data_IF_087256037654
#
_entry.id   IF_087256037654
#
_cell.length_a   1.000
_cell.length_b   1.000
_cell.length_c   1.000
_cell.angle_alpha   90.00
_cell.angle_beta   90.00
_cell.angle_gamma   90.00
#
_symmetry.space_group_name_H-M   'P 1'
#
loop_
_entity.id
_entity.type
_entity.pdbx_description
1 polymer ?
#
# COMPACT_ATOMS: atom_id res chain seq x y z
N UNK A 1 -0.49 4.80 -1.07
CA UNK A 1 -1.35 4.67 -0.22
C UNK A 1 -1.31 3.89 0.83
N UNK A 2 -0.88 4.32 1.79
CA UNK A 2 -1.05 3.21 3.15
C UNK A 2 -2.31 2.91 3.72
N UNK A 3 -1.98 1.37 4.09
CA UNK A 3 -2.92 0.87 4.79
C UNK A 3 -3.32 1.38 6.01
N UNK A 4 -4.07 2.34 6.19
CA UNK A 4 -4.67 3.19 7.10
C UNK A 4 -6.03 2.94 7.56
N UNK A 5 -5.32 2.43 9.23
CA UNK A 5 -5.76 1.97 9.93
C UNK A 5 -6.42 2.36 10.87
N UNK A 6 -7.45 3.05 11.28
CA UNK A 6 -7.60 3.74 12.52
C UNK A 6 -8.72 2.87 13.39
N UNK A 7 -8.43 3.67 14.44
CA UNK A 7 -9.51 3.63 16.28
C UNK A 7 -11.02 4.09 15.76
N UNK A 8 -12.12 3.43 16.10
CA UNK A 8 -13.38 4.03 16.33
C UNK A 8 -13.65 5.12 17.08
N UNK A 9 -13.11 5.30 17.72
CA UNK A 9 -12.96 6.69 18.83
C UNK A 9 -12.58 8.08 18.08
N UNK A 10 -11.57 7.81 16.82
CA UNK A 10 -11.39 8.67 16.25
C UNK A 10 -10.58 9.82 16.47
N UNK A 11 -9.59 9.43 17.51
CA UNK A 11 -8.71 10.41 18.02
C UNK A 11 -7.17 10.92 16.86
N UNK A 12 -7.30 10.09 16.24
CA UNK A 12 -5.96 10.43 14.93
C UNK A 12 -6.69 10.59 13.79
N UNK A 13 -7.01 11.74 13.17
CA UNK A 13 -8.02 11.66 11.65
C UNK A 13 -6.63 10.76 10.65
N UNK A 14 -7.45 9.92 9.64
CA UNK A 14 -6.85 9.92 8.59
C UNK A 14 -7.04 11.27 7.80
N UNK A 15 -5.71 11.41 6.82
CA UNK A 15 -5.58 12.59 6.25
C UNK A 15 -5.11 11.61 4.64
N UNK A 16 -6.25 12.38 3.40
CA UNK A 16 -5.43 12.14 2.28
C UNK A 16 -5.22 13.68 1.49
N UNK A 17 -4.23 13.02 0.87
CA UNK A 17 -3.69 14.28 0.24
C UNK A 17 -3.47 14.28 -1.05
N UNK A 18 -3.84 15.52 -2.02
CA UNK A 18 -3.29 15.04 -3.77
C UNK A 18 -3.36 16.11 -4.19
N UNK A 19 -2.96 16.42 -5.38
CA UNK A 19 -2.60 17.57 -6.24
C UNK A 19 -3.56 17.68 -7.52
N UNK A 20 -4.05 18.00 -7.79
CA UNK A 20 -4.73 18.60 -9.12
C UNK A 20 -3.65 19.35 -10.25
N UNK A 21 -3.13 18.83 -11.09
CA UNK A 21 -2.37 19.74 -12.11
C UNK A 21 -3.45 19.98 -13.21
N UNK A 22 -4.57 19.44 -13.20
CA UNK A 22 -5.51 19.92 -14.20
C UNK A 22 -5.64 21.74 -14.23
N UNK A 23 -6.23 22.50 -15.60
CA UNK A 23 -6.57 23.94 -15.97
C UNK A 23 -7.60 24.05 -15.29
N UNK A 24 -8.81 23.37 -15.49
CA UNK A 24 -10.00 23.43 -15.42
C UNK A 24 -10.79 23.85 -14.00
N UNK A 25 -9.84 23.10 -12.72
CA UNK A 25 -9.98 23.25 -11.48
C UNK A 25 -11.52 22.89 -10.61
N UNK A 26 -11.94 21.35 -11.16
CA UNK A 26 -12.91 20.63 -10.66
C UNK A 26 -12.89 20.32 -9.62
N UNK A 27 -14.85 20.70 -9.22
CA UNK A 27 -15.09 20.44 -7.66
C UNK A 27 -14.45 18.84 -7.75
N UNK A 28 -14.11 18.66 -6.48
CA UNK A 28 -13.57 17.06 -6.26
C UNK A 28 -14.87 17.05 -5.30
N UNK A 29 -15.57 15.98 -5.18
CA UNK A 29 -16.80 15.47 -4.13
C UNK A 29 -15.84 13.66 -3.69
N UNK A 30 -16.78 13.64 -2.40
CA UNK A 30 -16.12 12.58 -1.74
C UNK A 30 -17.00 11.22 -1.26
N UNK A 31 -17.30 10.00 -1.41
CA UNK A 31 -18.24 9.29 -1.11
C UNK A 31 -17.59 8.32 -0.09
N UNK A 32 -18.30 7.47 0.96
CA UNK A 32 -17.64 6.26 1.53
C UNK A 32 -18.82 5.26 1.08
N UNK A 33 -17.77 3.88 1.32
CA UNK A 33 -18.25 2.89 0.22
C UNK A 33 -17.88 1.80 1.94
N UNK A 34 -19.05 1.48 2.83
CA UNK A 34 -18.87 0.03 3.57
C UNK A 34 -18.46 -1.01 2.62
N UNK A 35 -17.33 -1.62 2.86
CA UNK A 35 -17.17 -3.27 2.46
C UNK A 35 -16.59 -4.09 3.41
N UNK A 36 -17.07 -5.61 2.85
CA UNK A 36 -17.00 -6.98 3.75
C UNK A 36 -14.97 -7.07 3.87
N UNK A 37 -14.59 -8.20 4.30
CA UNK A 37 -13.67 -8.30 4.64
C UNK A 37 -12.70 -9.00 3.16
N UNK A 38 -13.29 -8.97 2.07
CA UNK A 38 -12.98 -9.68 0.62
C UNK A 38 -12.94 -7.88 -0.03
N UNK A 39 -13.06 -6.57 0.74
CA UNK A 39 -13.49 -5.62 -0.38
C UNK A 39 -14.30 -5.23 -1.14
N UNK A 40 -15.66 -6.83 -1.12
CA UNK A 40 -16.94 -6.44 -1.54
C UNK A 40 -17.71 -5.44 -1.06
N UNK A 41 -18.70 -4.51 -2.04
CA UNK A 41 -19.45 -3.80 -0.69
C UNK A 41 -20.82 -4.31 0.21
N UNK A 42 -20.66 -3.92 1.32
CA UNK A 42 -21.23 -4.76 2.20
C UNK A 42 -23.10 -4.61 2.39
N UNK A 43 -23.84 -5.60 2.50
CA UNK A 43 -25.46 -5.13 2.26
C UNK A 43 -25.98 -4.31 4.00
N UNK A 44 -25.19 -3.35 3.57
CA UNK A 44 -25.78 -2.25 4.49
C UNK A 44 -26.08 -0.57 3.50
N UNK A 45 -27.04 0.11 3.99
CA UNK A 45 -27.36 1.49 3.69
C UNK A 45 -25.98 2.60 4.41
N UNK A 46 -26.13 3.62 3.89
CA UNK A 46 -25.21 3.94 4.19
C UNK A 46 -25.33 5.18 5.30
N UNK A 47 -26.66 5.40 6.24
CA UNK A 47 -27.27 5.67 7.49
C UNK A 47 -26.73 4.22 8.64
N UNK A 48 -26.39 3.17 8.01
CA UNK A 48 -26.11 2.34 9.02
C UNK A 48 -24.59 2.56 9.59
N UNK A 49 -24.02 2.76 8.50
CA UNK A 49 -22.52 2.78 8.89
C UNK A 49 -21.83 4.26 8.51
N UNK A 50 -22.14 5.13 8.43
CA UNK A 50 -21.98 6.68 8.62
C UNK A 50 -23.22 7.90 9.20
N UNK A 51 -22.57 8.75 9.80
CA UNK A 51 -23.55 9.75 10.52
C UNK A 51 -22.92 11.03 9.77
N UNK A 52 -23.76 11.43 9.20
CA UNK A 52 -23.56 12.80 8.00
C UNK A 52 -24.08 12.56 6.73
N UNK A 53 -23.74 13.66 6.13
CA UNK A 53 -24.19 13.23 4.59
C UNK A 53 -23.21 12.25 3.89
N UNK A 54 -23.67 11.54 2.87
CA UNK A 54 -23.31 10.49 1.78
C UNK A 54 -22.43 10.99 0.92
N UNK A 55 -22.33 11.99 0.83
CA UNK A 55 -21.72 12.36 -0.30
C UNK A 55 -21.27 14.36 0.45
N UNK A 56 -20.03 14.59 0.14
CA UNK A 56 -19.18 15.82 0.60
C UNK A 56 -18.01 16.09 -0.36
N UNK A 57 -18.21 17.74 -0.42
CA UNK A 57 -17.02 17.98 -0.79
C UNK A 57 -15.75 18.16 -0.53
N UNK A 58 -14.61 18.16 -0.93
CA UNK A 58 -13.43 18.50 -0.57
C UNK A 58 -12.95 20.25 -1.13
N UNK A 59 -13.08 20.97 -0.04
CA UNK A 59 -13.07 22.20 0.42
C UNK A 59 -11.59 23.07 0.36
N UNK A 60 -10.90 21.88 1.27
CA UNK A 60 -9.83 22.65 1.50
C UNK A 60 -8.48 21.90 0.32
N UNK A 61 -8.24 23.37 0.08
CA UNK A 61 -7.15 23.78 -1.18
C UNK A 61 -6.02 24.82 -1.08
N UNK A 62 -4.77 24.81 -1.39
CA UNK A 62 -4.17 25.54 -1.49
C UNK A 62 -3.15 25.37 -3.22
N UNK A 63 -3.26 26.90 -3.65
CA UNK A 63 -2.27 26.61 -4.93
C UNK A 63 -0.30 26.11 -4.57
N UNK A 64 -0.25 25.72 -5.50
CA UNK A 64 1.21 25.77 -5.59
C UNK A 64 1.91 27.03 -5.36
N UNK A 65 3.16 26.84 -4.71
CA UNK A 65 3.67 28.18 -4.84
C UNK A 65 5.23 28.15 -4.64
N UNK A 66 5.99 28.65 -5.81
CA UNK A 66 7.28 28.91 -6.57
C UNK A 66 7.75 27.60 -6.94
N UNK A 67 6.74 26.92 -7.66
CA UNK A 67 6.82 25.61 -8.45
C UNK A 67 7.59 25.86 -10.00
N UNK A 68 7.89 25.08 -11.12
CA UNK A 68 7.45 25.05 -12.60
C UNK A 68 6.66 24.45 -12.54
N UNK A 69 6.24 23.50 -12.27
CA UNK A 69 4.18 23.29 -12.38
C UNK A 69 3.42 23.79 -11.48
N UNK A 70 2.31 24.38 -12.34
CA UNK A 70 1.77 24.33 -11.14
C UNK A 70 0.48 23.85 -10.83
N UNK A 71 -0.10 23.63 -9.84
CA UNK A 71 -0.97 22.43 -9.27
C UNK A 71 -2.40 23.45 -7.99
N UNK A 72 -3.12 22.37 -7.63
CA UNK A 72 -4.10 22.35 -5.99
C UNK A 72 -3.77 21.34 -5.72
N UNK A 73 -3.33 21.80 -4.48
CA UNK A 73 -3.33 20.78 -3.50
C UNK A 73 -4.53 20.91 -2.50
N UNK A 74 -4.86 19.55 -2.48
CA UNK A 74 -6.36 19.19 -1.76
C UNK A 74 -5.75 17.88 -0.52
N UNK A 75 -6.72 18.85 0.03
CA UNK A 75 -6.18 17.88 1.97
C UNK A 75 -7.68 17.88 2.36
N UNK A 76 -8.19 16.31 2.41
CA UNK A 76 -8.93 16.19 3.00
C UNK A 76 -8.94 15.27 4.28
N UNK A 77 -9.75 15.87 5.97
CA UNK A 77 -9.24 14.77 6.95
C UNK A 77 -10.31 14.02 7.20
N UNK A 78 -10.53 12.80 7.55
CA UNK A 78 -11.31 11.75 7.91
C UNK A 78 -11.37 11.27 9.33
N UNK A 79 -12.34 11.42 10.43
CA UNK A 79 -13.56 11.90 10.10
C UNK A 79 -13.70 13.68 10.45
N UNK A 80 -14.47 13.83 9.83
CA UNK A 80 -14.52 15.65 10.03
C UNK A 80 -15.81 15.81 10.44
N UNK A 81 -16.26 17.05 10.12
CA UNK A 81 -17.43 17.91 10.59
C UNK A 81 -18.92 17.02 9.95
N UNK A 82 -18.87 17.13 8.58
CA UNK A 82 -19.29 16.27 7.93
C UNK A 82 -19.85 14.93 8.00
N UNK A 83 -18.98 13.73 8.72
CA UNK A 83 -19.30 12.62 8.50
C UNK A 83 -18.47 12.03 9.77
N UNK A 84 -18.91 10.86 10.36
CA UNK A 84 -18.41 10.27 11.41
C UNK A 84 -18.75 8.57 11.11
N UNK A 85 -17.71 7.90 11.38
CA UNK A 85 -17.90 6.40 11.59
C UNK A 85 -18.37 5.42 12.49
N UNK A 86 -19.95 4.79 12.16
CA UNK A 86 -20.94 4.38 13.11
C UNK A 86 -20.35 2.78 13.34
N UNK A 87 -19.77 2.13 12.18
CA UNK A 87 -19.28 0.51 12.26
C UNK A 87 -18.01 0.58 12.05
N UNK A 88 -17.23 -0.52 12.46
CA UNK A 88 -15.96 -0.83 11.97
C UNK A 88 -15.90 -1.93 10.92
N UNK A 89 -14.70 -1.94 10.34
CA UNK A 89 -14.57 -3.12 8.72
C UNK A 89 -13.46 -2.42 7.84
N UNK A 90 -13.86 -2.62 6.56
CA UNK A 90 -13.01 -2.00 5.43
C UNK A 90 -14.00 -0.73 5.27
N UNK A 91 -13.44 0.11 3.83
CA UNK A 91 -14.35 1.38 3.57
C UNK A 91 -13.27 1.64 2.33
N UNK A 92 -14.32 2.20 1.55
CA UNK A 92 -13.67 2.28 0.29
C UNK A 92 -13.70 4.59 0.31
N UNK A 93 -13.01 4.74 0.25
CA UNK A 93 -12.92 6.11 -0.35
C UNK A 93 -13.13 6.63 -1.54
N UNK A 94 -14.03 7.10 -2.26
CA UNK A 94 -14.33 7.03 -3.76
C UNK A 94 -14.50 8.75 -3.73
N UNK A 95 -13.28 8.83 -4.53
CA UNK A 95 -13.02 10.79 -5.34
C UNK A 95 -13.64 10.78 -6.41
N UNK A 96 -14.74 11.74 -7.09
CA UNK A 96 -14.95 11.89 -8.43
C UNK A 96 -15.21 13.23 -8.79
N UNK A 97 -15.46 13.79 -9.89
CA UNK A 97 -15.44 14.84 -10.36
C UNK A 97 -17.04 15.61 -10.31
N UNK A 98 -17.24 16.84 -9.66
CA UNK A 98 -18.50 17.78 -9.91
C UNK A 98 -19.73 17.35 -9.72
N UNK A 99 -20.13 16.41 -8.33
CA UNK A 99 -20.80 15.63 -8.19
C UNK A 99 -21.75 14.57 -9.17
N UNK A 100 -20.71 13.97 -10.28
CA UNK A 100 -21.00 12.86 -11.07
C UNK A 100 -20.38 10.99 -10.37
N UNK A 101 -21.11 10.76 -9.59
CA UNK A 101 -20.21 9.79 -9.29
C UNK A 101 -19.67 8.12 -10.01
N UNK A 102 -19.67 8.62 -11.48
CA UNK A 102 -19.58 8.00 -12.42
C UNK A 102 -18.25 8.70 -12.75
N UNK A 103 -17.69 9.88 -12.76
CA UNK A 103 -15.93 10.30 -13.34
C UNK A 103 -15.56 10.04 -12.16
N UNK A 104 -15.03 8.85 -11.74
CA UNK A 104 -14.01 8.95 -10.63
C UNK A 104 -12.75 9.19 -10.67
N UNK A 105 -12.39 9.79 -9.86
CA UNK A 105 -10.91 10.16 -10.38
C UNK A 105 -9.60 9.07 -9.44
N UNK A 106 -9.63 8.70 -8.47
CA UNK A 106 -9.23 7.90 -7.87
C UNK A 106 -10.20 7.04 -6.30
N UNK A 107 -9.79 6.45 -5.73
CA UNK A 107 -10.12 5.17 -4.85
C UNK A 107 -8.96 5.25 -3.94
N UNK A 108 -9.40 4.95 -2.48
CA UNK A 108 -8.37 5.22 -1.67
C UNK A 108 -9.09 4.21 -0.37
N UNK A 109 -8.49 2.59 0.02
CA UNK A 109 -8.69 1.94 0.69
C UNK A 109 -8.38 2.11 2.35
N UNK A 110 -9.43 1.97 3.10
CA UNK A 110 -8.91 2.06 4.84
C UNK A 110 -9.62 1.41 5.55
N UNK A 111 -9.41 1.10 6.94
CA UNK A 111 -10.14 0.23 7.90
C UNK A 111 -10.65 0.86 9.32
N UNK A 112 -11.22 0.74 9.99
CA UNK A 112 -12.08 1.19 10.82
C UNK A 112 -11.96 0.08 12.35
N UNK A 113 -11.48 -0.46 12.96
CA UNK A 113 -11.08 -1.34 13.48
C UNK A 113 -11.99 -0.90 15.20
N UNK A 114 -12.43 -1.90 15.92
CA UNK A 114 -13.24 -1.89 17.31
C UNK A 114 -11.72 -1.87 18.22
N UNK A 115 -10.91 -1.92 18.13
CA UNK A 115 -9.94 -2.70 19.16
C UNK A 115 -10.05 -3.46 20.46
N UNK A 116 -11.10 -4.67 19.98
CA UNK A 116 -11.83 -5.72 21.14
C UNK A 116 -11.22 -6.90 21.47
N UNK A 117 -9.44 -6.81 20.59
CA UNK A 117 -9.08 -7.94 20.18
C UNK A 117 -7.45 -7.81 20.87
N UNK A 118 -7.00 -8.54 21.78
CA UNK A 118 -5.65 -7.91 21.33
C UNK A 118 -4.41 -9.88 20.65
N UNK A 119 -3.79 -8.62 19.85
CA UNK A 119 -3.42 -9.61 18.66
C UNK A 119 -1.45 -9.95 19.02
N UNK A 120 -1.05 -10.97 19.63
CA UNK A 120 0.31 -10.69 19.85
C UNK A 120 1.05 -11.81 18.54
N UNK A 121 2.07 -11.21 17.56
CA UNK A 121 2.38 -11.60 16.80
C UNK A 121 4.04 -12.08 16.44
N UNK A 122 4.47 -12.79 15.44
CA UNK A 122 5.77 -12.85 15.57
C UNK A 122 6.25 -12.96 14.05
N UNK A 123 7.08 -12.75 13.52
CA UNK A 123 7.56 -12.66 12.41
C UNK A 123 9.38 -13.12 12.55
N UNK A 124 9.54 -14.48 11.63
CA UNK A 124 10.75 -15.26 12.31
C UNK A 124 11.17 -16.47 10.85
N UNK A 125 12.08 -16.76 11.31
CA UNK A 125 13.10 -17.99 9.66
C UNK A 125 11.78 -18.93 9.85
N UNK A 126 11.35 -19.85 8.91
CA UNK A 126 10.15 -20.80 9.07
C UNK A 126 10.69 -22.09 9.74
N UNK A 127 10.33 -22.83 10.72
CA UNK A 127 10.71 -24.12 10.69
C UNK A 127 10.91 -25.14 9.78
N UNK A 128 10.14 -25.00 8.66
CA UNK A 128 10.27 -26.34 7.58
C UNK A 128 11.85 -26.05 7.18
N UNK A 129 12.74 -26.35 7.04
CA UNK A 129 13.86 -26.42 5.92
C UNK A 129 14.14 -25.86 4.66
N UNK A 130 13.02 -26.57 3.87
CA UNK A 130 13.04 -25.95 2.44
C UNK A 130 12.86 -24.24 2.20
N UNK A 131 12.34 -24.01 3.28
CA UNK A 131 11.79 -22.14 3.20
C UNK A 131 12.86 -21.41 4.26
N UNK A 132 13.86 -22.24 4.63
CA UNK A 132 14.81 -20.85 5.69
C UNK A 132 15.47 -20.31 5.36
N UNK A 133 15.82 -20.62 3.68
CA UNK A 133 16.58 -19.56 3.08
C UNK A 133 16.18 -18.64 2.26
N UNK A 134 14.35 -17.94 2.35
CA UNK A 134 14.01 -17.77 1.65
C UNK A 134 12.60 -16.64 1.95
N UNK A 135 12.38 -17.15 2.96
CA UNK A 135 11.27 -17.15 3.53
C UNK A 135 10.60 -17.07 4.99
N UNK A 136 9.70 -15.78 5.40
CA UNK A 136 9.64 -15.97 6.64
C UNK A 136 7.77 -16.63 6.84
N UNK A 137 7.92 -16.64 8.26
CA UNK A 137 6.68 -16.83 9.17
C UNK A 137 6.61 -16.40 9.65
N UNK A 138 5.06 -16.18 10.00
CA UNK A 138 4.37 -15.22 11.05
C UNK A 138 3.33 -15.95 11.69
N UNK A 139 4.01 -16.34 12.77
CA UNK A 139 2.77 -16.63 13.84
C UNK A 139 2.20 -15.59 14.63
N UNK A 140 0.79 -15.54 14.66
CA UNK A 140 -0.07 -15.18 15.98
C UNK A 140 -1.20 -15.63 16.90
N UNK A 141 -1.51 -15.32 17.97
CA UNK A 141 -2.59 -15.33 18.75
C UNK A 141 -3.17 -13.85 18.98
N UNK A 142 -4.74 -14.28 18.85
CA UNK A 142 -5.74 -13.73 18.93
C UNK A 142 -6.40 -13.50 20.46
N UNK A 143 -5.82 -12.86 20.98
CA UNK A 143 -6.97 -13.30 22.93
C UNK A 143 -8.32 -12.12 22.65
N UNK A 144 -9.10 -13.15 22.56
CA UNK A 144 -10.42 -12.03 22.64
C UNK A 144 -11.32 -12.48 23.76
N UNK A 145 -11.27 -12.48 24.76
CA UNK A 145 -11.79 -12.91 26.24
C UNK A 145 -12.79 -11.19 26.38
N UNK A 146 -13.22 -10.25 25.56
CA UNK A 146 -14.07 -9.14 26.02
C UNK A 146 -15.35 -9.59 24.79
N UNK A 147 -15.19 -10.82 23.65
CA UNK A 147 -15.83 -10.98 22.49
C UNK A 147 -16.52 -11.88 22.86
N UNK A 148 -17.34 -12.43 22.98
CA UNK A 148 -18.25 -13.82 22.64
C UNK A 148 -18.08 -14.12 21.14
N UNK A 149 -17.41 -15.49 20.70
CA UNK A 149 -17.56 -16.31 19.78
C UNK A 149 -18.00 -17.55 19.85
N UNK A 150 -19.13 -18.08 19.14
CA UNK A 150 -19.44 -19.31 19.43
C UNK A 150 -19.04 -20.29 18.48
N UNK A 151 -18.45 -19.67 17.20
CA UNK A 151 -17.88 -20.60 16.24
C UNK A 151 -17.15 -20.17 15.47
N UNK A 152 -15.13 -20.11 15.88
CA UNK A 152 -14.52 -19.60 15.69
C UNK A 152 -14.23 -19.89 13.97
N UNK A 153 -14.83 -21.27 13.66
CA UNK A 153 -14.43 -21.53 12.27
C UNK A 153 -15.56 -20.81 11.37
N UNK A 154 -16.28 -20.51 11.71
CA UNK A 154 -17.38 -20.03 10.77
C UNK A 154 -17.51 -18.36 10.90
N UNK A 155 -17.33 -18.18 11.67
CA UNK A 155 -17.42 -16.69 12.44
C UNK A 155 -16.34 -16.04 12.37
N UNK A 156 -15.06 -16.39 12.31
CA UNK A 156 -13.74 -15.23 12.20
C UNK A 156 -13.22 -15.75 10.82
N UNK A 157 -12.18 -14.71 10.82
CA UNK A 157 -11.10 -14.87 9.59
C UNK A 157 -10.16 -13.74 9.65
N UNK A 158 -9.16 -14.19 9.61
CA UNK A 158 -7.84 -13.76 9.82
C UNK A 158 -6.77 -13.30 8.53
N UNK A 159 -6.44 -11.92 8.13
CA UNK A 159 -5.95 -11.65 6.91
C UNK A 159 -4.87 -11.41 7.32
N UNK A 160 -3.48 -11.77 6.50
CA UNK A 160 -2.49 -11.08 6.90
C UNK A 160 -1.51 -10.42 5.31
N UNK A 161 -1.35 -9.17 5.11
CA UNK A 161 -0.16 -8.44 4.48
C UNK A 161 1.16 -8.34 4.46
N UNK A 162 1.52 -8.18 3.35
CA UNK A 162 2.77 -8.23 3.55
C UNK A 162 3.11 -6.83 2.81
N UNK A 163 3.96 -5.74 3.49
CA UNK A 163 4.73 -4.56 3.19
C UNK A 163 3.18 -4.11 2.32
N UNK A 164 1.63 -3.57 2.57
CA UNK A 164 1.32 -2.55 1.99
C UNK A 164 0.54 -3.70 0.26
N UNK A 165 1.29 -4.90 0.71
CA UNK A 165 0.86 -4.99 -0.91
C UNK A 165 -0.86 -5.85 -0.55
N UNK A 166 -1.81 -5.02 -1.42
CA UNK A 166 -3.28 -6.05 -1.46
C UNK A 166 -3.28 -7.32 -1.86
N UNK A 167 -2.51 -7.41 -2.72
CA UNK A 167 -2.47 -8.94 -3.74
C UNK A 167 -1.68 -9.90 -3.44
N UNK A 168 -0.89 -9.32 -2.31
CA UNK A 168 0.07 -10.52 -1.68
C UNK A 168 -0.49 -10.63 -0.13
N UNK A 169 -1.63 -11.32 0.00
CA UNK A 169 -1.92 -11.80 1.49
C UNK A 169 -1.93 -12.88 1.53
N UNK A 170 -2.17 -13.55 2.81
CA UNK A 170 -2.95 -15.14 2.94
C UNK A 170 -4.30 -14.56 3.57
N UNK A 171 -4.98 -15.21 2.51
CA UNK A 171 -6.43 -15.45 2.43
C UNK A 171 -6.95 -16.31 3.93
N UNK A 172 -7.63 -15.28 4.67
CA UNK A 172 -8.77 -16.01 5.44
C UNK A 172 -8.17 -17.26 6.40
N UNK A 173 -7.32 -16.87 7.16
CA UNK A 173 -6.52 -18.17 8.11
C UNK A 173 -7.68 -18.39 9.03
N UNK A 174 -7.96 -20.03 9.09
CA UNK A 174 -8.53 -20.64 9.91
C UNK A 174 -8.00 -20.71 11.37
N UNK A 175 -8.29 -20.92 12.68
CA UNK A 175 -7.11 -20.98 13.65
C UNK A 175 -6.81 -22.59 13.41
N UNK A 176 -6.01 -22.66 13.88
CA UNK A 176 -4.97 -23.86 13.95
C UNK A 176 -5.83 -24.08 15.40
N UNK A 177 -5.66 -23.91 16.38
CA UNK A 177 -5.79 -24.62 17.64
C UNK A 177 -7.29 -23.38 18.28
N UNK A 178 -8.19 -23.54 19.12
CA UNK A 178 -8.71 -22.87 19.59
C UNK A 178 -8.77 -23.26 21.56
N UNK A 179 -8.16 -22.30 22.28
CA UNK A 179 -8.50 -22.23 23.69
C UNK A 179 -9.38 -21.30 23.84
N UNK A 180 -9.78 -21.11 25.61
CA UNK A 180 -10.85 -20.77 25.64
C UNK A 180 -10.26 -18.96 26.00
N UNK A 181 -10.60 -18.39 25.67
CA UNK A 181 -10.57 -16.60 24.94
C UNK A 181 -9.52 -16.70 24.29
N UNK A 182 -8.77 -17.61 23.29
CA UNK A 182 -7.54 -17.24 22.52
C UNK A 182 -7.99 -18.35 21.66
N UNK A 183 -7.00 -17.93 19.86
CA UNK A 183 -7.65 -18.41 19.28
C UNK A 183 -5.69 -18.18 18.57
N UNK A 184 -5.27 -19.32 18.26
CA UNK A 184 -3.64 -19.59 18.00
C UNK A 184 -3.55 -19.68 16.02
N UNK A 185 -2.95 -19.07 15.57
CA UNK A 185 -2.71 -19.17 14.45
C UNK A 185 -0.97 -19.34 13.66
N UNK A 186 -0.81 -20.71 14.25
CA UNK A 186 1.06 -21.45 14.45
C UNK A 186 0.80 -22.49 13.12
N UNK A 187 1.16 -22.09 12.05
CA UNK A 187 0.92 -23.13 10.64
C UNK A 187 2.46 -23.24 10.52
N UNK A 188 2.81 -24.65 9.30
CA UNK A 188 3.91 -24.93 9.47
C UNK A 188 4.53 -24.12 7.86
N UNK A 189 2.96 -24.18 7.33
CA UNK A 189 3.23 -23.81 5.26
C UNK A 189 1.82 -22.55 5.54
N UNK A 190 0.74 -22.36 6.10
CA UNK A 190 0.01 -21.71 5.29
C UNK A 190 0.34 -19.95 5.62
N UNK A 191 1.54 -19.86 6.74
CA UNK A 191 1.67 -18.60 7.22
C UNK A 191 2.87 -18.10 6.49
N UNK A 192 3.14 -18.71 5.81
CA UNK A 192 4.87 -18.58 5.21
C UNK A 192 4.62 -17.71 4.05
N UNK A 193 5.74 -16.45 3.87
CA UNK A 193 5.60 -15.54 2.87
C UNK A 193 7.13 -15.19 1.99
N UNK A 194 7.03 -15.27 0.94
CA UNK A 194 8.34 -14.83 0.55
C UNK A 194 8.85 -14.17 0.73
N UNK A 195 10.44 -13.85 1.42
CA UNK A 195 11.01 -12.77 2.08
C UNK A 195 11.31 -11.43 1.12
N UNK A 196 11.70 -12.02 -0.24
CA UNK A 196 11.82 -11.33 -1.08
C UNK A 196 13.24 -10.23 -0.76
N UNK A 197 12.97 -8.78 -1.48
CA UNK A 197 14.68 -8.18 -0.69
C UNK A 197 14.17 -6.78 -0.54
N UNK A 198 15.20 -6.00 0.20
CA UNK A 198 15.04 -4.93 0.55
C UNK A 198 14.47 -3.62 -0.91
N UNK A 199 13.71 -2.61 -0.62
CA UNK A 199 13.32 -2.00 -1.47
C UNK A 199 14.26 -1.16 -1.91
N UNK A 200 14.23 -0.85 -3.44
CA UNK A 200 15.04 0.22 -4.15
C UNK A 200 14.66 1.17 -3.51
N UNK A 201 15.43 2.38 -3.90
CA UNK A 201 15.40 3.63 -3.65
C UNK A 201 15.93 5.20 -4.39
N UNK A 202 15.48 5.86 -4.70
CA UNK A 202 15.78 6.96 -4.88
C UNK A 202 15.46 8.55 -4.66
N UNK A 203 16.62 9.65 -4.38
CA UNK A 203 15.41 10.52 -4.34
C UNK A 203 15.80 11.87 -5.41
N UNK A 204 14.62 12.48 -5.32
CA UNK A 204 14.33 13.69 -6.20
C UNK A 204 14.61 14.94 -5.50
N UNK A 205 14.58 15.44 -4.43
CA UNK A 205 14.89 16.60 -3.93
C UNK A 205 15.25 17.64 -4.27
N UNK A 206 16.64 17.51 -4.57
CA UNK A 206 17.71 18.30 -5.18
C UNK A 206 17.76 18.39 -6.85
N UNK A 207 16.91 19.35 -7.43
CA UNK A 207 17.11 19.16 -8.80
C UNK A 207 18.29 19.91 -9.46
N UNK A 208 19.37 19.80 -9.03
CA UNK A 208 20.88 20.54 -9.17
C UNK A 208 21.62 19.72 -9.53
N UNK A 209 21.69 19.10 -8.48
CA UNK A 209 22.85 17.81 -8.03
C UNK A 209 22.35 16.79 -8.03
N UNK A 210 22.49 15.90 -8.95
CA UNK A 210 22.34 14.35 -8.45
C UNK A 210 22.59 13.20 -7.90
N UNK A 211 21.81 12.47 -7.08
CA UNK A 211 22.06 11.58 -5.99
C UNK A 211 22.70 10.59 -6.68
N UNK A 212 23.14 9.52 -5.37
CA UNK A 212 23.41 8.47 -5.58
C UNK A 212 23.10 7.40 -6.63
N UNK A 213 21.51 7.36 -6.56
CA UNK A 213 20.97 6.44 -7.34
C UNK A 213 20.83 7.42 -8.81
N UNK A 214 20.51 8.34 -8.90
CA UNK A 214 20.42 9.22 -10.11
C UNK A 214 21.28 9.50 -11.07
N UNK A 215 21.45 9.22 -12.31
CA UNK A 215 22.87 9.58 -13.48
C UNK A 215 22.93 10.17 -13.90
N UNK A 216 21.92 11.43 -13.89
CA UNK A 216 22.19 12.75 -14.57
C UNK A 216 20.12 13.17 -14.45
N UNK A 217 20.39 14.89 -14.83
CA UNK A 217 19.12 15.77 -14.87
C UNK A 217 19.48 16.23 -15.44
N UNK A 218 18.17 15.84 -16.14
CA UNK A 218 18.22 16.95 -17.30
C UNK A 218 16.79 17.82 -17.19
N UNK A 219 16.97 19.63 -17.63
CA UNK A 219 15.65 20.15 -17.76
C UNK A 219 15.39 20.28 -19.16
N UNK A 220 13.90 19.79 -19.22
CA UNK A 220 13.25 20.02 -20.60
C UNK A 220 11.95 20.18 -19.98
N UNK A 221 11.99 21.94 -20.51
CA UNK A 221 10.59 22.78 -19.73
C UNK A 221 8.98 22.23 -20.56
N UNK A 222 8.10 22.04 -19.23
CA UNK A 222 8.43 22.74 -17.77
C UNK A 222 8.89 21.68 -17.11
N UNK A 223 9.52 20.55 -17.20
CA UNK A 223 9.78 19.17 -15.99
C UNK A 223 11.38 19.01 -15.98
N UNK A 224 11.47 19.34 -14.74
CA UNK A 224 13.22 17.93 -14.54
C UNK A 224 13.03 16.92 -15.00
N UNK A 225 13.91 16.24 -15.77
CA UNK A 225 14.17 14.66 -16.19
C UNK A 225 15.06 14.13 -15.11
N UNK A 226 14.83 13.13 -14.50
CA UNK A 226 15.86 12.54 -12.89
C UNK A 226 15.76 11.19 -14.28
N UNK A 227 17.27 10.69 -14.65
CA UNK A 227 17.33 9.22 -15.20
C UNK A 227 18.06 8.60 -14.08
N UNK A 228 17.50 7.42 -13.66
CA UNK A 228 17.82 6.65 -12.96
C UNK A 228 19.30 5.97 -13.12
N UNK A 229 19.94 5.25 -12.45
CA UNK A 229 21.05 4.93 -12.87
C UNK A 229 20.37 2.88 -13.26
N UNK A 230 21.12 2.57 -14.49
CA UNK A 230 20.12 1.49 -14.84
C UNK A 230 20.32 -0.08 -13.81
N UNK A 231 19.00 -0.54 -13.32
CA UNK A 231 19.03 -1.34 -12.34
C UNK A 231 19.39 -2.97 -12.94
N UNK A 232 19.55 -3.94 -12.12
CA UNK A 232 19.73 -5.38 -12.86
C UNK A 232 18.95 -6.34 -11.93
N UNK A 233 18.26 -7.29 -12.09
CA UNK A 233 18.38 -8.63 -11.62
C UNK A 233 19.00 -8.57 -10.34
N UNK A 234 18.58 -9.32 -8.82
CA UNK A 234 18.95 -9.32 -7.99
C UNK A 234 19.00 -10.55 -7.26
N UNK A 235 17.85 -11.59 -8.40
CA UNK A 235 17.71 -13.06 -7.94
C UNK A 235 19.06 -13.94 -7.58
N UNK A 236 19.77 -13.86 -8.20
CA UNK A 236 21.16 -14.17 -8.35
C UNK A 236 22.26 -14.09 -7.05
N UNK A 237 22.14 -12.45 -6.65
CA UNK A 237 22.98 -11.39 -5.60
C UNK A 237 22.81 -11.97 -4.56
N UNK A 238 24.17 -11.99 -3.52
CA UNK A 238 24.09 -11.92 -2.60
C UNK A 238 22.94 -11.53 -1.46
N UNK A 239 22.76 -11.67 -0.94
CA UNK A 239 21.37 -10.38 0.31
C UNK A 239 22.53 -9.27 0.97
N UNK A 240 22.27 -8.45 0.97
CA UNK A 240 22.84 -6.88 1.35
C UNK A 240 21.49 -6.45 2.16
N UNK A 241 21.95 -5.71 3.41
CA UNK A 241 21.16 -5.38 4.30
C UNK A 241 20.89 -3.64 4.02
N UNK A 242 19.76 -3.11 3.64
CA UNK A 242 20.09 -1.20 3.31
C UNK A 242 18.50 -1.40 4.29
N UNK A 243 19.02 0.16 4.61
CA UNK A 243 17.49 0.41 5.57
C UNK A 243 16.36 1.24 4.54
N UNK A 244 15.41 0.37 4.59
CA UNK A 244 14.39 1.11 3.47
C UNK A 244 13.11 1.44 4.58
N UNK A 245 11.70 2.05 3.90
CA UNK A 245 10.93 2.19 4.16
C UNK A 245 9.63 1.66 3.74
N UNK A 246 10.10 0.18 3.27
CA UNK A 246 8.59 -0.92 3.18
C UNK A 246 7.73 -0.47 1.53
N UNK A 247 8.50 0.25 1.13
CA UNK A 247 7.77 0.33 -0.64
C UNK A 247 7.61 1.88 -0.44
N UNK A 248 7.31 2.59 0.34
CA UNK A 248 6.88 3.88 0.88
C UNK A 248 7.41 5.11 0.20
N UNK A 249 6.77 6.49 0.25
CA UNK A 249 7.80 7.35 0.11
C UNK A 249 7.19 8.26 0.88
N UNK A 250 8.14 9.51 0.65
CA UNK A 250 8.08 10.94 1.44
C UNK A 250 8.56 12.17 0.46
N UNK A 251 7.11 13.18 0.34
CA UNK A 251 7.25 14.24 -0.38
C UNK A 251 8.08 15.05 -0.11
N UNK A 252 9.36 15.35 0.07
CA UNK A 252 9.95 16.06 0.54
C UNK A 252 11.13 17.06 -1.04
N UNK A 253 11.23 18.18 -0.69
CA UNK A 253 12.58 18.82 -1.42
C UNK A 253 13.10 20.20 -0.72
N UNK A 254 13.88 20.01 -0.71
CA UNK A 254 15.49 20.50 -0.12
C UNK A 254 15.38 22.41 -0.50
N UNK A 255 15.41 22.68 0.83
CA UNK A 255 14.70 23.94 1.20
C UNK A 255 13.33 24.45 0.84
N UNK A 256 12.54 23.70 0.92
CA UNK A 256 10.95 23.68 1.24
C UNK A 256 10.48 23.24 2.23
N UNK A 257 9.70 24.53 2.75
CA UNK A 257 8.65 24.61 4.02
C UNK A 257 7.30 23.72 4.54
N UNK A 258 7.14 23.74 3.34
CA UNK A 258 5.63 23.23 3.14
C UNK A 258 6.27 22.40 1.49
N UNK A 259 6.52 20.75 1.59
CA UNK A 259 6.09 20.00 0.33
C UNK A 259 5.40 19.91 -0.32
N UNK A 260 4.05 19.68 0.56
CA UNK A 260 2.49 19.90 -0.29
C UNK A 260 2.48 20.94 -1.24
N UNK A 261 2.91 22.17 -1.21
CA UNK A 261 2.69 23.08 -2.32
C UNK A 261 3.98 23.81 -2.39
N UNK A 262 5.49 23.42 -2.76
CA UNK A 262 6.48 23.74 -3.10
C UNK A 262 7.33 22.74 -3.46
N UNK A 263 7.31 22.21 -3.39
CA UNK A 263 7.51 20.48 -4.21
C UNK A 263 6.94 20.52 -5.49
N UNK A 264 8.19 20.42 -6.69
CA UNK A 264 7.93 20.52 -8.19
C UNK A 264 7.71 19.05 -8.54
N UNK A 265 6.72 18.90 -9.44
CA UNK A 265 6.78 17.47 -10.24
C UNK A 265 7.38 17.39 -11.33
N UNK A 266 8.35 16.00 -10.86
CA UNK A 266 9.60 15.54 -12.33
C UNK A 266 9.55 14.55 -12.84
N UNK A 267 10.06 14.47 -13.86
CA UNK A 267 9.92 13.00 -14.61
C UNK A 267 11.04 11.48 -14.35
N UNK A 268 10.53 10.70 -13.54
CA UNK A 268 11.52 9.81 -13.17
C UNK A 268 11.31 8.82 -14.43
N UNK A 269 12.97 8.43 -14.62
CA UNK A 269 12.88 7.79 -15.78
C UNK A 269 13.23 6.09 -15.07
N UNK A 270 12.88 4.97 -15.03
CA UNK A 270 12.84 3.90 -14.51
C UNK A 270 13.64 2.91 -15.91
N UNK A 271 14.99 2.03 -16.03
CA UNK A 271 15.70 1.04 -16.61
C UNK A 271 16.17 0.25 -15.69
N UNK A 272 15.64 -1.41 -16.00
CA UNK A 272 15.78 -2.50 -15.87
C UNK A 272 16.70 -3.21 -16.94
N UNK A 273 17.62 -2.98 -16.60
CA UNK A 273 18.60 -3.98 -17.88
C UNK A 273 18.49 -5.29 -17.90
N UNK A 274 18.06 -5.91 -18.50
CA UNK A 274 17.29 -7.83 -18.69
C UNK A 274 17.68 -8.25 -20.73
N UNK A 275 18.45 -8.70 -20.85
CA UNK A 275 18.88 -8.99 -21.66
C UNK A 275 18.06 -9.68 -23.11
N UNK A 276 16.88 -11.05 -22.09
CA UNK A 276 15.60 -11.49 -22.87
C UNK A 276 14.52 -10.86 -21.83
N UNK A 277 13.29 -10.36 -22.47
CA UNK A 277 12.22 -10.46 -22.10
C UNK A 277 11.92 -11.19 -21.57
N UNK A 278 10.98 -11.61 -20.50
CA UNK A 278 10.44 -12.43 -19.64
C UNK A 278 8.82 -12.74 -20.24
N UNK A 279 8.68 -14.14 -20.05
CA UNK A 279 7.54 -14.27 -20.89
C UNK A 279 6.16 -14.16 -19.23
N UNK A 280 5.58 -12.75 -19.78
CA UNK A 280 4.50 -12.24 -18.61
C UNK A 280 5.01 -10.74 -18.82
N UNK A 281 4.56 -9.99 -18.07
CA UNK A 281 4.25 -8.53 -17.81
C UNK A 281 5.15 -7.72 -16.68
N UNK A 282 6.37 -7.22 -16.65
CA UNK A 282 6.93 -6.22 -15.37
C UNK A 282 6.37 -5.29 -15.12
N UNK A 283 5.94 -5.10 -13.47
CA UNK A 283 5.77 -3.79 -13.27
C UNK A 283 6.33 -3.25 -12.26
N UNK A 284 6.28 -1.52 -12.12
CA UNK A 284 6.90 -1.04 -10.94
C UNK A 284 5.87 -1.11 -9.41
N UNK A 285 6.82 -1.40 -8.53
CA UNK A 285 5.77 -1.75 -7.02
C UNK A 285 6.46 -1.25 -6.69
N UNK A 286 5.11 0.03 -5.63
CA UNK A 286 5.20 0.94 -4.65
C UNK A 286 4.34 1.94 -4.13
N UNK A 287 4.53 3.08 -2.79
CA UNK A 287 3.48 3.60 -2.72
C UNK A 287 3.64 4.67 -3.82
N UNK A 288 4.78 4.81 -4.91
CA UNK A 288 5.10 5.99 -5.92
C UNK A 288 3.70 5.23 -7.05
N UNK A 289 3.25 3.89 -7.43
CA UNK A 289 2.47 3.58 -8.51
C UNK A 289 0.86 3.42 -7.86
N UNK A 290 0.80 4.21 -5.76
CA UNK A 290 -0.51 3.49 -5.54
C UNK A 290 -0.48 1.71 -4.88
N UNK A 291 0.43 1.07 -5.25
CA UNK A 291 0.35 -0.27 -5.31
C UNK A 291 -0.95 -0.53 -6.56
N UNK A 292 -0.78 0.02 -7.11
CA UNK A 292 -1.44 -0.72 -8.42
C UNK A 292 -1.02 -1.04 -9.86
N UNK A 293 -1.36 -2.76 -10.25
CA UNK A 293 -0.85 -2.58 -11.24
C UNK A 293 -1.66 -2.92 -12.62
N UNK A 294 -1.65 -1.79 -12.97
CA UNK A 294 -1.91 -1.25 -14.32
C UNK A 294 -1.40 -0.68 -15.53
N UNK A 295 -1.94 -0.36 -16.63
CA UNK A 295 -0.93 0.19 -17.24
C UNK A 295 0.10 1.88 -17.23
N UNK A 296 0.13 1.81 -16.29
CA UNK A 296 0.68 3.38 -16.02
C UNK A 296 1.87 2.77 -14.65
N UNK A 297 1.64 1.43 -13.97
CA UNK A 297 2.68 1.12 -13.38
C UNK A 297 3.19 0.05 -14.35
N UNK A 298 3.20 -0.11 -15.58
CA UNK A 298 3.51 -2.12 -16.49
C UNK A 298 4.70 -1.28 -17.11
N UNK A 299 6.12 -1.78 -17.51
CA UNK A 299 7.38 -1.58 -17.69
C UNK A 299 6.72 -2.26 -19.06
N UNK A 300 7.54 -1.11 -20.14
CA UNK A 300 7.76 -1.79 -21.27
C UNK A 300 9.08 -2.13 -21.66
N UNK A 301 9.19 -3.16 -22.36
CA UNK A 301 10.31 -3.71 -22.91
C UNK A 301 10.77 -3.25 -24.46
N UNK A 302 12.26 -2.64 -24.20
CA UNK A 302 13.07 -2.17 -25.47
C UNK A 302 14.02 -3.16 -25.85
N UNK A 303 13.70 -3.20 -26.76
CA UNK A 303 14.78 -4.71 -27.71
C UNK A 303 15.70 -3.91 -28.18
N UNK A 304 16.27 -3.11 -28.32
CA UNK A 304 17.58 -2.37 -28.75
C UNK A 304 18.56 -2.04 -27.95
N UNK A 305 17.95 -1.87 -26.55
CA UNK A 305 18.50 -1.18 -25.38
C UNK A 305 18.58 -2.30 -24.51
N UNK A 306 17.74 -3.85 -25.10
CA UNK A 306 17.56 -4.40 -24.05
C UNK A 306 17.27 -4.64 -22.29
N UNK A 307 16.23 -3.55 -22.38
CA UNK A 307 16.20 -3.15 -20.72
C UNK A 307 14.29 -2.99 -20.74
N UNK A 308 13.60 -3.06 -19.47
CA UNK A 308 12.36 -3.12 -19.34
C UNK A 308 12.80 -0.85 -18.97
N UNK A 309 11.78 -0.72 -19.30
CA UNK A 309 11.71 1.05 -19.70
C UNK A 309 10.33 1.45 -18.77
N UNK A 310 10.24 2.26 -17.85
CA UNK A 310 9.33 3.28 -17.54
C UNK A 310 9.21 4.45 -17.44
N UNK A 311 8.33 5.54 -17.47
CA UNK A 311 8.81 6.98 -16.86
C UNK A 311 7.36 7.27 -16.11
N UNK A 312 7.51 8.08 -14.95
CA UNK A 312 6.47 8.71 -13.99
C UNK A 312 6.49 10.08 -13.74
N UNK A 313 5.57 10.87 -13.81
CA UNK A 313 5.63 11.98 -13.42
C UNK A 313 5.26 11.83 -11.92
N UNK A 314 6.24 12.41 -10.88
CA UNK A 314 6.23 12.32 -9.77
C UNK A 314 6.53 13.25 -8.75
N UNK A 315 6.19 13.49 -7.48
CA UNK A 315 6.06 14.90 -6.68
C UNK A 315 7.73 15.15 -6.05
N UNK A 316 8.46 15.97 -6.12
CA UNK A 316 9.79 16.13 -6.07
C UNK A 316 9.99 15.06 -3.97
N UNK A 317 10.82 14.13 -4.07
CA UNK A 317 10.84 13.23 -2.79
C UNK A 317 11.73 12.17 -2.77
N UNK A 318 11.82 11.36 -1.59
CA UNK A 318 12.00 9.92 -1.28
C UNK A 318 11.47 8.93 -1.73
N UNK A 319 11.62 7.80 -2.33
CA UNK A 319 10.74 6.79 -2.83
C UNK A 319 11.65 5.40 -2.84
N UNK A 320 10.85 4.51 -1.96
CA UNK A 320 10.91 3.12 -2.23
C UNK A 320 10.45 2.39 -3.26
N UNK A 321 10.97 1.60 -4.51
CA UNK A 321 10.21 0.88 -5.44
C UNK A 321 10.99 -0.44 -5.17
N UNK A 322 10.17 -1.60 -5.71
CA UNK A 322 10.76 -2.82 -6.27
C UNK A 322 9.99 -3.26 -7.74
N UNK A 323 10.34 -4.24 -8.25
CA UNK A 323 9.83 -4.81 -9.71
C UNK A 323 9.27 -6.08 -9.40
N UNK A 324 7.68 -6.48 -9.88
CA UNK A 324 7.31 -7.20 -9.65
C UNK A 324 6.73 -7.87 -11.01
N UNK A 325 7.08 -9.18 -11.19
CA UNK A 325 6.66 -9.86 -12.57
C UNK A 325 5.25 -10.55 -12.92
N UNK A 326 4.95 -10.78 -13.54
CA UNK A 326 3.64 -11.58 -13.64
C UNK A 326 3.33 -12.09 -14.86
N UNK A 327 3.71 -13.82 -14.35
CA UNK A 327 3.70 -14.60 -15.51
C UNK A 327 2.77 -14.64 -16.55
N UNK A 328 2.72 -14.88 -17.99
CA UNK A 328 1.53 -14.43 -18.67
C UNK A 328 0.49 -16.22 -18.71
N UNK A 329 0.53 -17.42 -17.51
CA UNK A 329 -0.09 -17.96 -17.23
C UNK A 329 -0.06 -17.95 -15.86
N UNK A 330 -0.22 -17.17 -15.33
CA UNK A 330 -0.27 -16.91 -13.59
C UNK A 330 -0.87 -15.58 -13.56
N UNK A 331 -1.95 -15.79 -12.61
CA UNK A 331 -2.31 -14.55 -12.00
C UNK A 331 -1.98 -14.08 -10.50
N UNK A 332 -0.92 -14.54 -10.43
CA UNK A 332 -0.17 -14.10 -9.12
C UNK A 332 1.49 -13.66 -9.40
N UNK A 333 1.77 -12.68 -8.74
CA UNK A 333 3.17 -11.82 -8.81
C UNK A 333 3.95 -13.25 -8.25
N UNK A 334 5.23 -13.07 -8.82
CA UNK A 334 6.13 -13.44 -8.80
C UNK A 334 7.33 -12.33 -7.99
N UNK A 335 7.59 -12.39 -7.07
CA UNK A 335 8.75 -11.38 -6.24
C UNK A 335 10.15 -12.40 -6.79
N UNK A 336 10.52 -13.19 -6.23
CA UNK A 336 11.84 -13.69 -6.42
C UNK A 336 12.46 -13.42 -8.04
N UNK A 337 11.73 -13.70 -8.92
CA UNK A 337 12.16 -13.59 -10.25
C UNK A 337 13.36 -12.61 -10.72
N UNK A 338 12.58 -11.35 -10.14
CA UNK A 338 13.85 -10.03 -10.14
C UNK A 338 14.43 -9.55 -9.66
N UNK A 339 13.99 -9.51 -8.17
CA UNK A 339 14.65 -8.86 -6.69
C UNK A 339 15.37 -10.61 -5.66
N UNK A 340 14.63 -11.78 -6.19
CA UNK A 340 15.44 -12.63 -5.24
C UNK A 340 14.59 -12.75 -4.30
N UNK A 341 14.78 -13.56 -3.21
CA UNK A 341 14.19 -13.83 -1.57
C UNK A 341 14.78 -14.00 -0.71
N UNK A 342 14.69 -13.69 0.40
CA UNK A 342 15.99 -14.02 1.32
C UNK A 342 15.43 -13.21 2.61
N UNK A 343 15.26 -14.30 3.69
CA UNK A 343 14.27 -14.39 5.06
C UNK A 343 15.43 -13.47 5.99
N UNK A 344 16.53 -12.75 5.64
CA UNK A 344 17.04 -11.63 6.66
C UNK A 344 15.96 -10.15 6.13
N UNK A 345 15.47 -10.49 4.51
CA UNK A 345 14.83 -8.92 4.50
C UNK A 345 13.77 -8.57 5.69
N UNK A 346 13.79 -7.45 5.77
CA UNK A 346 13.35 -6.54 6.89
C UNK A 346 11.60 -5.92 6.22
N UNK A 347 10.94 -7.06 6.59
CA UNK A 347 9.23 -6.67 6.00
C UNK A 347 8.05 -6.29 7.11
N UNK A 348 7.26 -5.49 6.76
CA UNK A 348 6.51 -5.42 7.80
C UNK A 348 5.42 -6.36 7.50
N UNK A 349 4.18 -7.22 8.33
CA UNK A 349 3.04 -7.68 8.08
C UNK A 349 2.65 -6.85 8.71
N UNK A 350 1.02 -6.77 8.40
CA UNK A 350 0.08 -6.16 8.87
C UNK A 350 -1.03 -7.48 9.05
N UNK A 351 -1.43 -7.85 10.36
CA UNK A 351 -2.78 -8.68 10.71
C UNK A 351 -3.98 -8.28 10.95
N UNK A 352 -5.01 -8.41 10.68
CA UNK A 352 -6.13 -8.45 10.43
C UNK A 352 -7.00 -9.45 10.91
N UNK A 353 -8.24 -9.10 11.84
CA UNK A 353 -9.08 -9.92 12.59
C UNK A 353 -10.67 -9.40 12.62
N UNK A 354 -11.29 -10.83 11.60
CA UNK A 354 -12.36 -10.08 11.67
C UNK A 354 -13.20 -10.96 12.10
N UNK A 355 -14.47 -10.86 12.78
CA UNK A 355 -15.87 -11.24 13.39
C UNK A 355 -17.07 -10.99 12.88
N UNK A 356 -17.45 -11.84 12.12
CA UNK A 356 -19.10 -12.01 11.36
C UNK A 356 -19.89 -13.30 12.37
N UNK A 357 -20.70 -12.76 13.31
CA UNK A 357 -21.70 -13.67 14.25
C UNK A 357 -22.89 -13.87 13.43
N UNK A 358 -23.62 -14.90 13.30
CA UNK A 358 -24.72 -15.80 12.78
C UNK A 358 -25.61 -14.11 12.77
N UNK A 359 -26.45 -13.55 11.48
CA UNK A 359 -27.39 -12.98 11.30
C UNK A 359 -27.15 -11.58 11.56
N UNK A 360 -25.52 -11.45 11.41
CA UNK A 360 -25.03 -9.91 10.83
C UNK A 360 -24.91 -9.75 9.15
N UNK A 361 -24.62 -8.68 8.88
CA UNK A 361 -24.85 -8.80 7.58
C UNK A 361 -22.93 -7.83 6.79
N UNK A 362 -22.23 -7.93 8.26
CA UNK A 362 -21.14 -6.93 7.66
C UNK A 362 -19.91 -7.75 8.16
N UNK A 363 -18.72 -7.99 7.80
CA UNK A 363 -17.64 -8.21 8.63
C UNK A 363 -17.16 -6.96 9.34
N UNK A 364 -17.15 -7.17 10.78
CA UNK A 364 -16.77 -6.64 12.01
C UNK A 364 -14.90 -6.63 12.30
N UNK A 365 -14.22 -5.31 11.78
CA UNK A 365 -12.99 -5.49 12.46
C UNK A 365 -12.42 -5.20 13.60
N UNK A 366 -12.22 -6.17 14.26
CA UNK A 366 -12.26 -6.67 15.71
C UNK A 366 -10.63 -6.03 16.50
N UNK A 367 -9.86 -6.17 15.82
CA UNK A 367 -8.38 -5.73 15.76
C UNK A 367 -7.46 -5.78 14.71
N UNK A 368 -5.88 -5.13 14.63
CA UNK A 368 -5.00 -5.56 14.01
C UNK A 368 -3.68 -5.61 15.00
N UNK A 369 -2.56 -5.99 14.07
CA UNK A 369 -1.11 -6.07 14.79
C UNK A 369 -0.63 -5.74 13.40
N UNK A 370 0.52 -4.50 13.88
CA UNK A 370 1.35 -4.84 12.55
C UNK A 370 2.86 -5.63 13.22
N UNK A 371 3.72 -6.56 12.91
CA UNK A 371 4.73 -7.09 13.10
C UNK A 371 5.70 -6.86 11.80
N UNK A 372 6.90 -6.78 12.59
CA UNK A 372 8.20 -6.68 11.85
C UNK A 372 9.34 -7.37 11.48
N UNK A 373 9.37 -8.42 10.78
CA UNK A 373 10.45 -8.63 10.81
C UNK A 373 11.81 -8.30 10.45
N UNK A 374 13.11 -9.12 11.16
CA UNK A 374 14.27 -8.93 10.73
C UNK A 374 14.71 -6.94 11.28
N UNK A 375 13.94 -6.57 11.95
CA UNK A 375 14.02 -4.91 12.14
C UNK A 375 16.04 -4.99 13.14
N UNK A 376 16.92 -4.42 12.67
CA UNK A 376 18.00 -4.38 13.06
C UNK A 376 18.15 -3.63 14.19
#
# INVERSE_FOLDING_TARGET
SEMCIRDRSGDVPLVLEFDDLSEDQPRFMYRMIHCNANWTPSDLSEQEYLEGYPENEIRNSRPSFNTYTTYLHYQLQIPNEDIRFLLSGNYLLLVYRDGNPDDVVFTRRFMVTEGKVNIEASAHIPVLNQYKGCCQEVDFNVNHSGVTIDDPFSETMALVYQNGLWDLRLDALQPYMVNPGQLVYDFQEENIFPGGNEFRFFDTKNTRTPTYYVERIDYVAPFFHFRLKPDKPRSAQTYFSQEDINGRFAVEAEGSHDPGVDADYVFVHFRLDMPLPLDGSVYLAGGLTNWQFDDLSRMEYNQEEQAYMLSLLLKQGVYNYRYLFLPSFDEQFVIPEIEGSHYETGNEYLILFYHRPPGTRYDRLLGHQVVHSNQP
#
